data_IF_053064925229
#
_entry.id   IF_053064925229
#
_cell.length_a   1.000
_cell.length_b   1.000
_cell.length_c   1.000
_cell.angle_alpha   90.00
_cell.angle_beta   90.00
_cell.angle_gamma   90.00
#
_symmetry.space_group_name_H-M   'P 1'
#
loop_
_entity.id
_entity.type
_entity.pdbx_description
1 polymer ?
#
# COMPACT_ATOMS: atom_id res chain seq x y z
N UNK A 1 14.93 -13.21 -0.07
CA UNK A 1 15.82 -12.68 0.64
C UNK A 1 15.31 -11.62 1.02
N UNK A 2 15.94 -10.97 2.35
CA UNK A 2 15.47 -10.30 3.40
C UNK A 2 15.80 -9.04 2.48
N UNK A 3 15.32 -8.01 3.26
CA UNK A 3 15.38 -6.31 2.44
C UNK A 3 15.46 -5.65 1.38
N UNK A 4 14.49 -6.99 0.54
CA UNK A 4 14.34 -6.06 -1.02
C UNK A 4 14.42 -4.49 -0.97
N UNK A 5 14.93 -3.73 -1.66
CA UNK A 5 14.40 -2.69 -2.25
C UNK A 5 14.51 -1.79 -1.01
N UNK A 6 15.46 -2.06 -0.03
CA UNK A 6 15.39 -1.26 1.29
C UNK A 6 16.11 0.05 0.96
N UNK A 7 15.47 1.12 1.37
CA UNK A 7 16.03 2.16 1.06
C UNK A 7 15.77 2.76 -0.81
N UNK A 8 14.76 2.27 -1.61
CA UNK A 8 14.78 2.28 -2.96
C UNK A 8 14.41 3.92 -3.26
N UNK A 9 15.28 4.56 -3.76
CA UNK A 9 14.88 6.33 -4.27
C UNK A 9 14.33 6.21 -5.59
N UNK A 10 13.86 5.26 -6.40
CA UNK A 10 13.55 5.08 -7.36
C UNK A 10 13.63 3.99 -8.46
N UNK A 11 12.98 3.85 -9.78
CA UNK A 11 13.43 2.88 -10.87
C UNK A 11 12.35 1.57 -10.42
N UNK A 12 12.04 0.53 -10.94
CA UNK A 12 10.80 -0.49 -10.70
C UNK A 12 11.82 -1.89 -9.85
N UNK A 13 11.52 -2.83 -9.52
CA UNK A 13 11.68 -3.52 -8.63
C UNK A 13 10.38 -5.11 -8.95
N UNK A 14 10.22 -5.62 -10.12
CA UNK A 14 9.71 -7.10 -10.34
C UNK A 14 10.14 -8.29 -9.80
N UNK A 15 9.19 -9.11 -9.22
CA UNK A 15 9.65 -10.35 -8.40
C UNK A 15 8.55 -11.02 -9.10
N UNK A 16 8.71 -12.09 -9.61
CA UNK A 16 7.83 -13.37 -10.15
C UNK A 16 8.36 -14.76 -10.13
N UNK A 17 7.63 -15.63 -10.14
CA UNK A 17 7.71 -16.78 -10.27
C UNK A 17 8.16 -17.02 -11.82
N UNK A 18 8.95 -18.10 -11.94
CA UNK A 18 8.96 -18.57 -13.86
C UNK A 18 8.11 -19.09 -14.15
N UNK A 19 7.97 -18.96 -15.39
CA UNK A 19 6.70 -19.84 -16.09
C UNK A 19 6.12 -21.16 -16.01
N UNK A 20 7.03 -21.57 -15.90
CA UNK A 20 6.68 -23.15 -15.64
C UNK A 20 7.07 -23.24 -13.79
N UNK A 21 6.70 -22.85 -13.59
CA UNK A 21 6.72 -23.16 -11.72
C UNK A 21 5.02 -23.48 -11.46
N UNK A 22 5.36 -24.60 -10.79
CA UNK A 22 4.56 -25.26 -9.99
C UNK A 22 3.77 -24.41 -9.00
N UNK A 23 4.79 -23.39 -8.48
CA UNK A 23 4.65 -22.88 -7.05
C UNK A 23 3.01 -22.07 -7.03
N UNK A 24 2.10 -22.16 -6.09
CA UNK A 24 1.24 -21.11 -6.38
C UNK A 24 1.21 -19.56 -5.73
N UNK A 25 1.85 -19.03 -6.41
CA UNK A 25 1.93 -17.51 -6.04
C UNK A 25 1.60 -17.11 -4.51
N UNK A 26 0.42 -17.08 -4.78
CA UNK A 26 -0.35 -16.33 -3.53
C UNK A 26 -0.58 -17.34 -2.07
N UNK A 27 0.03 -18.68 -2.40
CA UNK A 27 0.49 -19.31 -0.80
C UNK A 27 1.98 -19.09 -0.29
N UNK A 28 2.77 -18.49 -1.14
CA UNK A 28 4.52 -18.76 -0.99
C UNK A 28 5.11 -17.67 -1.11
N UNK A 29 5.92 -17.11 -0.60
CA UNK A 29 7.07 -16.40 -0.06
C UNK A 29 8.13 -15.72 -0.93
N UNK A 30 7.81 -15.22 -1.80
CA UNK A 30 8.85 -14.95 -2.86
C UNK A 30 9.84 -13.73 -2.35
N UNK A 31 9.61 -12.76 -1.35
CA UNK A 31 10.64 -11.84 -1.19
C UNK A 31 10.30 -11.92 0.54
N UNK A 32 12.00 -11.82 1.22
CA UNK A 32 11.50 -12.27 2.51
C UNK A 32 10.92 -10.80 3.33
N UNK A 33 12.06 -10.37 4.61
CA UNK A 33 11.60 -9.58 5.37
C UNK A 33 12.21 -8.48 5.47
N UNK A 34 11.20 -7.55 5.78
CA UNK A 34 11.63 -5.84 5.65
C UNK A 34 11.90 -5.16 4.40
N UNK A 35 11.28 -5.73 3.39
CA UNK A 35 11.10 -5.32 2.22
C UNK A 35 10.95 -4.03 2.22
N UNK A 36 11.23 -3.39 0.99
CA UNK A 36 11.14 -1.55 1.03
C UNK A 36 11.09 -0.92 2.08
N UNK A 37 11.81 -1.29 2.76
CA UNK A 37 12.39 -0.25 4.38
C UNK A 37 13.00 0.96 4.08
N UNK A 38 12.33 1.82 4.50
CA UNK A 38 12.82 2.99 4.17
C UNK A 38 12.60 3.36 2.81
N UNK A 39 11.59 3.13 1.77
CA UNK A 39 11.80 3.14 0.70
C UNK A 39 11.42 4.66 0.40
N UNK A 40 11.81 5.70 -0.27
CA UNK A 40 11.49 6.82 -0.50
C UNK A 40 11.26 7.23 -1.83
N UNK A 41 11.29 6.19 -2.69
CA UNK A 41 10.76 6.90 -4.25
C UNK A 41 10.91 5.50 -5.21
N UNK A 42 9.88 5.05 -6.17
CA UNK A 42 10.12 4.02 -7.16
C UNK A 42 8.97 3.11 -7.01
N UNK A 43 8.72 1.63 -7.78
CA UNK A 43 7.72 0.99 -7.36
C UNK A 43 8.12 -0.54 -7.53
N UNK A 44 7.45 -1.33 -6.91
CA UNK A 44 7.78 -2.57 -6.55
C UNK A 44 6.81 -3.67 -6.71
N UNK A 45 6.75 -4.53 -7.93
CA UNK A 45 5.45 -5.87 -7.90
C UNK A 45 6.17 -6.71 -7.92
N UNK A 46 5.65 -7.40 -6.66
CA UNK A 46 5.86 -9.08 -6.49
C UNK A 46 4.69 -10.24 -6.36
N UNK A 47 4.87 -10.62 -7.22
CA UNK A 47 3.74 -11.50 -7.64
C UNK A 47 3.93 -12.95 -6.51
N UNK A 48 3.98 -13.02 -5.72
CA UNK A 48 3.95 -13.96 -4.18
C UNK A 48 3.71 -13.02 -3.05
N UNK A 49 3.88 -13.82 -1.96
CA UNK A 49 3.95 -13.10 -0.25
C UNK A 49 4.94 -12.37 -0.12
N UNK A 50 5.11 -11.30 0.47
CA UNK A 50 6.45 -10.65 1.26
C UNK A 50 6.27 -10.86 2.50
N UNK A 51 7.34 -11.37 3.26
CA UNK A 51 7.67 -11.98 4.40
C UNK A 51 7.26 -10.54 5.71
N UNK A 52 8.12 -10.42 6.57
CA UNK A 52 7.51 -9.79 7.60
C UNK A 52 8.20 -8.25 7.44
N UNK A 53 7.11 -7.24 8.32
CA UNK A 53 7.53 -5.76 7.97
C UNK A 53 7.68 -5.22 6.88
N UNK A 54 6.94 -5.67 5.65
CA UNK A 54 6.65 -5.12 4.32
C UNK A 54 6.94 -3.64 4.22
N UNK A 55 7.23 -2.88 3.79
CA UNK A 55 7.21 -1.61 3.74
C UNK A 55 7.20 -0.49 5.09
N UNK A 56 7.96 -1.09 5.78
CA UNK A 56 8.42 -0.40 7.33
C UNK A 56 9.14 0.76 6.71
N UNK A 57 8.48 2.09 7.19
CA UNK A 57 8.87 3.35 7.06
C UNK A 57 8.96 3.58 5.49
N UNK A 58 8.13 3.09 4.82
CA UNK A 58 7.80 3.39 3.51
C UNK A 58 8.04 5.03 3.00
N UNK A 59 7.99 5.98 2.35
CA UNK A 59 7.76 7.42 2.39
C UNK A 59 7.49 7.68 1.35
N UNK A 60 7.38 6.88 0.16
CA UNK A 60 7.26 7.20 -1.59
C UNK A 60 7.01 6.52 -2.32
N UNK A 61 7.19 5.41 -2.01
CA UNK A 61 7.21 4.30 -3.22
C UNK A 61 5.78 3.40 -3.18
N UNK A 62 5.52 3.31 -4.43
CA UNK A 62 4.17 2.25 -5.00
C UNK A 62 4.84 0.89 -4.90
N UNK A 63 3.83 -0.16 -4.21
CA UNK A 63 4.01 -1.22 -4.26
C UNK A 63 2.79 -2.37 -4.50
N UNK A 64 3.13 -3.23 -4.60
CA UNK A 64 2.17 -4.17 -5.44
C UNK A 64 2.79 -5.76 -5.04
N UNK A 65 1.44 -6.43 -4.18
CA UNK A 65 2.05 -7.80 -3.51
C UNK A 65 0.79 -8.26 -3.39
N UNK A 66 0.59 -10.09 -3.00
CA UNK A 66 -0.24 -10.75 -3.39
C UNK A 66 -0.16 -11.21 -1.72
N UNK A 67 0.51 -10.69 -0.76
CA UNK A 67 0.15 -10.92 0.74
C UNK A 67 1.26 -10.44 1.38
N UNK A 68 0.99 -10.21 2.94
CA UNK A 68 2.46 -9.62 3.47
C UNK A 68 2.28 -10.01 5.08
N UNK A 69 3.49 -10.69 5.22
CA UNK A 69 3.93 -10.96 7.05
C UNK A 69 3.17 -9.76 8.07
N UNK A 70 3.41 -9.97 8.97
CA UNK A 70 2.73 -8.58 10.09
C UNK A 70 3.55 -8.10 10.29
N UNK A 71 3.26 -6.70 10.96
CA UNK A 71 3.78 -5.30 10.56
C UNK A 71 4.11 -5.10 9.27
N UNK A 72 3.01 -5.22 8.29
CA UNK A 72 3.51 -4.53 7.61
C UNK A 72 2.65 -3.02 7.03
N UNK A 73 3.57 -2.18 6.14
CA UNK A 73 3.51 -0.65 6.39
C UNK A 73 3.29 -0.15 7.91
N UNK A 74 4.21 -0.57 9.05
CA UNK A 74 4.74 0.13 9.76
C UNK A 74 5.09 1.08 9.86
N UNK A 75 4.81 2.53 10.69
CA UNK A 75 5.44 3.81 10.63
C UNK A 75 5.58 3.91 9.20
N UNK A 76 4.99 3.40 8.13
CA UNK A 76 4.70 4.20 6.92
C UNK A 76 4.56 5.84 7.13
N UNK A 77 5.33 6.54 6.39
CA UNK A 77 4.99 7.68 6.06
C UNK A 77 4.46 8.66 4.76
N UNK A 78 4.32 7.46 3.96
CA UNK A 78 3.91 8.58 2.47
C UNK A 78 4.08 6.96 1.90
N UNK A 79 3.73 7.26 0.20
CA UNK A 79 3.37 6.04 -0.81
C UNK A 79 2.53 5.21 -0.95
N UNK A 80 2.31 4.56 -1.68
CA UNK A 80 0.70 3.92 -1.96
C UNK A 80 1.01 2.35 -1.80
N UNK A 81 0.59 1.38 -1.11
CA UNK A 81 0.64 0.13 -0.88
C UNK A 81 -0.40 -0.69 -1.29
N UNK A 82 -0.57 -1.81 -2.07
CA UNK A 82 -2.06 -2.77 -2.96
C UNK A 82 -1.51 -4.24 -2.24
N UNK A 83 -2.29 -4.78 -1.37
CA UNK A 83 -2.50 -5.88 -1.12
C UNK A 83 -3.05 -7.18 -1.66
N UNK A 84 -3.14 -7.47 -2.46
CA UNK A 84 -4.20 -8.26 -3.08
C UNK A 84 -4.84 -9.85 -2.60
N UNK A 85 -4.22 -9.50 -1.29
CA UNK A 85 -4.60 -11.16 -0.46
C UNK A 85 -4.14 -10.87 1.04
N UNK A 86 -3.71 -11.96 2.18
CA UNK A 86 -3.60 -11.98 3.16
C UNK A 86 -2.59 -11.00 3.96
N UNK A 87 -2.92 -10.18 4.82
CA UNK A 87 -2.14 -9.28 5.75
C UNK A 87 -1.61 -9.94 7.10
N UNK A 88 -0.62 -9.67 7.77
CA UNK A 88 -0.50 -10.23 8.84
C UNK A 88 -0.64 -9.19 10.23
N UNK A 89 -1.04 -9.42 11.41
CA UNK A 89 -1.14 -8.85 12.12
C UNK A 89 -0.69 -7.37 12.60
N UNK A 90 -0.92 -6.48 13.38
CA UNK A 90 -0.58 -4.93 13.72
C UNK A 90 -0.35 -4.37 12.37
N UNK A 91 -0.96 -4.27 10.90
CA UNK A 91 -0.88 -3.80 9.66
C UNK A 91 -0.97 -2.72 10.12
N UNK A 92 0.02 -1.22 9.41
CA UNK A 92 -0.07 -0.31 9.61
C UNK A 92 -0.33 0.00 10.63
N UNK A 93 0.67 -0.23 12.11
CA UNK A 93 0.30 0.18 13.18
C UNK A 93 1.98 1.38 12.91
N UNK A 94 1.32 2.68 13.73
CA UNK A 94 1.94 3.87 13.48
C UNK A 94 2.26 4.76 12.57
N UNK A 95 1.39 4.21 11.12
CA UNK A 95 1.66 4.48 10.22
C UNK A 95 0.81 6.41 10.85
N UNK A 96 1.84 6.71 9.72
CA UNK A 96 1.42 8.40 10.00
C UNK A 96 0.79 9.53 8.31
N UNK A 97 1.62 8.46 7.19
CA UNK A 97 1.19 9.13 6.01
C UNK A 97 1.01 7.87 4.77
N UNK A 98 0.75 8.00 3.40
CA UNK A 98 0.52 7.33 2.46
C UNK A 98 -0.69 6.52 2.83
N UNK A 99 -1.10 5.63 1.56
CA UNK A 99 -2.60 4.87 1.58
C UNK A 99 -2.32 3.21 1.06
N UNK A 100 -2.97 2.58 1.69
CA UNK A 100 -2.96 1.03 1.41
C UNK A 100 -4.17 0.64 1.17
N UNK A 101 -4.54 0.20 0.13
CA UNK A 101 -5.71 -0.75 -0.38
C UNK A 101 -5.04 -2.31 -0.12
N UNK A 102 -6.33 -3.00 0.93
CA UNK A 102 -6.40 -4.46 0.69
C UNK A 102 -7.23 -5.11 0.34
N UNK A 103 -7.40 -6.35 -0.02
CA UNK A 103 -8.15 -6.82 -0.67
C UNK A 103 -8.40 -8.08 0.23
N UNK A 104 -9.69 -8.01 0.52
CA UNK A 104 -10.38 -9.59 1.43
C UNK A 104 -10.95 -8.31 2.73
N UNK A 105 -12.36 -8.90 3.00
CA UNK A 105 -13.30 -7.68 4.32
C UNK A 105 -12.44 -8.51 5.67
N UNK A 106 -12.03 -9.62 5.59
CA UNK A 106 -11.87 -10.32 6.55
C UNK A 106 -10.24 -9.92 7.13
N UNK A 107 -9.54 -9.16 6.62
CA UNK A 107 -8.25 -8.39 6.88
C UNK A 107 -8.12 -7.66 8.04
N UNK A 108 -9.40 -6.93 7.74
CA UNK A 108 -9.91 -5.60 8.94
C UNK A 108 -9.44 -5.88 10.15
N UNK A 109 -9.82 -6.97 10.93
CA UNK A 109 -9.74 -7.23 12.16
C UNK A 109 -8.04 -7.40 11.92
N UNK A 110 -6.91 -7.39 11.48
CA UNK A 110 -5.62 -7.63 11.53
C UNK A 110 -4.88 -6.23 11.79
N UNK A 111 -5.59 -5.32 11.32
CA UNK A 111 -5.01 -3.76 11.24
C UNK A 111 -4.95 -2.73 12.43
N UNK A 112 -4.07 -2.62 12.89
CA UNK A 112 -3.74 -1.63 14.45
C UNK A 112 -4.55 -0.53 14.14
N UNK A 113 -5.91 -0.10 14.49
CA UNK A 113 -6.17 1.15 14.44
C UNK A 113 -6.04 2.16 15.37
N UNK A 114 -4.86 2.28 15.83
CA UNK A 114 -4.56 3.53 17.09
C UNK A 114 -4.51 5.00 16.10
N UNK A 115 -3.99 4.83 14.77
CA UNK A 115 -3.80 5.86 14.28
C UNK A 115 -4.22 6.06 12.67
N UNK A 116 -4.50 5.20 12.21
CA UNK A 116 -5.72 4.66 10.79
C UNK A 116 -6.79 5.01 11.01
N UNK A 117 -7.67 5.20 9.82
CA UNK A 117 -9.37 4.64 9.67
C UNK A 117 -9.13 3.91 8.39
N UNK A 118 -10.40 2.50 8.42
CA UNK A 118 -10.75 1.88 7.26
C UNK A 118 -11.58 2.65 6.67
N UNK A 119 -11.64 3.20 5.52
CA UNK A 119 -12.43 3.56 4.69
C UNK A 119 -12.61 2.47 3.37
N UNK A 120 -14.19 2.87 3.37
CA UNK A 120 -14.50 2.08 1.86
C UNK A 120 -13.84 3.36 0.16
N UNK A 121 -13.85 2.41 -0.67
CA UNK A 121 -13.04 3.08 -1.59
C UNK A 121 -13.48 4.28 -2.42
N UNK A 122 -13.04 5.30 -3.20
CA UNK A 122 -13.87 6.35 -3.14
C UNK A 122 -13.78 6.42 -5.26
N UNK A 123 -14.28 6.89 -5.73
CA UNK A 123 -14.10 6.88 -7.15
C UNK A 123 -12.19 6.66 -7.95
N UNK A 124 -11.63 7.71 -7.27
CA UNK A 124 -10.48 7.71 -7.36
C UNK A 124 -9.68 7.14 -6.80
N UNK A 125 -10.08 6.49 -5.83
CA UNK A 125 -9.59 5.39 -5.11
C UNK A 125 -9.15 4.43 -6.05
N UNK A 126 -10.60 3.83 -6.67
CA UNK A 126 -10.41 2.51 -7.53
C UNK A 126 -9.89 2.70 -8.77
N UNK A 127 -9.94 4.02 -9.27
CA UNK A 127 -9.19 4.55 -10.93
C UNK A 127 -7.21 3.86 -10.29
N UNK A 128 -6.65 4.90 -9.78
CA UNK A 128 -5.44 4.37 -9.24
C UNK A 128 -5.25 2.90 -8.67
N UNK A 129 -6.33 2.30 -8.02
CA UNK A 129 -6.02 0.27 -7.84
C UNK A 129 -5.85 0.07 -9.20
N UNK A 130 -7.10 0.41 -9.96
CA UNK A 130 -7.08 -0.89 -11.06
C UNK A 130 -6.30 -0.37 -12.17
N UNK A 131 -5.14 0.54 -12.19
CA UNK A 131 -3.92 0.70 -12.76
C UNK A 131 -2.78 0.42 -12.34
N UNK A 132 -2.64 0.06 -11.24
CA UNK A 132 -1.45 -0.19 -10.36
C UNK A 132 -2.12 -1.80 -10.34
N UNK A 133 -3.13 -2.50 -10.53
CA UNK A 133 -3.42 -3.99 -10.42
C UNK A 133 -3.04 -4.34 -12.40
N UNK A 134 -3.40 -3.68 -13.14
CA UNK A 134 -2.88 -3.91 -14.22
C UNK A 134 -1.50 -3.71 -14.84
N UNK A 135 -0.94 -2.57 -13.43
CA UNK A 135 0.50 -2.58 -14.16
C UNK A 135 1.09 -3.73 -13.67
N UNK A 136 0.48 -4.51 -12.49
CA UNK A 136 1.07 -5.38 -11.91
C UNK A 136 1.25 -6.89 -12.42
N UNK A 137 -0.46 -7.34 -13.21
CA UNK A 137 -0.32 -8.00 -14.37
C UNK A 137 0.40 -7.65 -15.54
N UNK A 138 0.95 -6.69 -16.13
CA UNK A 138 1.60 -6.52 -17.36
C UNK A 138 2.73 -6.96 -17.00
N UNK A 139 3.33 -6.34 -16.01
CA UNK A 139 4.77 -6.92 -15.38
C UNK A 139 5.04 -8.37 -14.67
N UNK A 140 4.10 -8.65 -14.41
CA UNK A 140 4.33 -10.04 -13.34
C UNK A 140 3.88 -11.57 -14.33
N UNK A 141 2.59 -11.12 -15.00
CA UNK A 141 1.85 -11.59 -15.55
C UNK A 141 0.86 -12.63 -14.38
N UNK A 142 0.50 -11.94 -12.98
CA UNK A 142 -0.12 -13.00 -12.42
C UNK A 142 -1.61 -12.90 -12.41
N UNK A 143 -1.54 -14.37 -11.88
CA UNK A 143 -2.93 -15.04 -12.34
C UNK A 143 -4.08 -14.70 -11.26
N UNK A 144 -3.60 -14.10 -10.08
CA UNK A 144 -4.18 -14.10 -8.86
C UNK A 144 -4.74 -12.20 -9.09
N UNK A 145 -3.88 -11.40 -9.55
CA UNK A 145 -4.09 -9.92 -10.28
C UNK A 145 -5.38 -10.06 -10.91
N UNK A 146 -5.27 -11.12 -12.31
CA UNK A 146 -5.96 -10.91 -13.56
C UNK A 146 -7.72 -11.34 -12.67
N UNK A 147 -7.49 -12.91 -11.84
CA UNK A 147 -9.03 -13.32 -11.37
C UNK A 147 -9.79 -11.70 -10.47
N UNK A 148 -8.70 -11.09 -9.73
CA UNK A 148 -9.32 -10.02 -8.84
C UNK A 148 -9.71 -8.83 -9.88
N UNK A 149 -9.14 -8.72 -10.77
CA UNK A 149 -9.31 -7.74 -11.66
C UNK A 149 -10.73 -7.85 -12.78
N UNK A 150 -10.58 -9.56 -13.30
CA UNK A 150 -11.56 -9.73 -13.90
C UNK A 150 -13.44 -9.62 -13.25
N UNK A 151 -13.37 -10.10 -11.95
CA UNK A 151 -14.20 -9.84 -10.96
C UNK A 151 -14.40 -8.92 -10.09
N UNK A 152 -13.86 -7.81 -10.50
CA UNK A 152 -13.37 -6.58 -9.57
C UNK A 152 -14.82 -5.72 -8.94
N UNK A 153 -14.90 -5.87 -7.66
CA UNK A 153 -16.04 -5.39 -6.64
C UNK A 153 -15.70 -4.76 -5.35
N UNK A 154 -15.08 -3.07 -5.62
CA UNK A 154 -14.53 -2.58 -5.00
C UNK A 154 -15.15 -2.68 -3.30
N UNK A 155 -16.13 -3.46 -3.23
CA UNK A 155 -16.20 -3.62 -2.18
C UNK A 155 -15.60 -4.93 -1.36
N UNK A 156 -15.03 -5.74 -1.95
CA UNK A 156 -13.91 -6.62 -1.86
C UNK A 156 -12.95 -6.36 -1.16
N UNK A 157 -12.35 -4.28 -1.17
CA UNK A 157 -11.41 -3.85 -0.86
C UNK A 157 -11.34 -2.66 0.21
N UNK A 158 -11.01 -2.37 1.27
CA UNK A 158 -10.82 -1.61 1.66
C UNK A 158 -9.27 -0.61 1.76
N UNK A 159 -9.53 0.79 2.30
CA UNK A 159 -8.38 1.99 2.34
C UNK A 159 -8.13 2.01 3.87
N UNK A 160 -6.93 2.09 4.07
CA UNK A 160 -6.08 1.94 5.19
C UNK A 160 -5.29 3.32 4.81
N UNK A 161 -5.85 4.10 6.00
CA UNK A 161 -5.15 5.91 5.40
C UNK A 161 -5.22 6.05 7.27
N UNK A 162 -4.40 6.96 7.54
CA UNK A 162 -3.88 7.98 8.95
C UNK A 162 -4.98 8.75 9.05
N UNK A 163 -5.70 8.69 9.77
CA UNK A 163 -6.64 10.33 10.43
C UNK A 163 -5.97 11.68 10.14
N UNK A 164 -4.62 11.82 10.79
CA UNK A 164 -4.49 13.23 9.89
C UNK A 164 -3.42 13.47 9.17
N UNK A 165 -3.28 12.14 8.09
CA UNK A 165 -2.97 13.04 6.73
C UNK A 165 -4.34 12.68 6.63
N UNK A 166 -5.42 12.37 6.38
CA UNK A 166 -6.45 12.66 5.64
C UNK A 166 -6.81 13.96 6.00
N UNK A 167 -7.09 14.30 7.12
CA UNK A 167 -7.09 15.83 7.21
C UNK A 167 -6.46 16.79 6.37
N UNK A 168 -4.92 16.79 6.54
CA UNK A 168 -4.14 17.47 5.75
C UNK A 168 -4.56 17.79 4.23
N UNK A 169 -4.84 16.24 3.55
CA UNK A 169 -5.26 15.98 2.42
C UNK A 169 -6.70 17.10 2.39
N UNK A 170 -7.57 16.94 2.78
CA UNK A 170 -9.00 17.86 3.21
C UNK A 170 -8.38 19.30 3.53
N UNK A 171 -7.51 19.85 3.84
CA UNK A 171 -7.46 21.19 4.20
C UNK A 171 -6.72 21.75 2.69
N UNK A 172 -5.29 20.97 2.69
CA UNK A 172 -4.68 20.99 1.32
C UNK A 172 -5.74 21.05 0.14
N UNK A 173 -7.02 20.32 -0.07
CA UNK A 173 -7.88 20.63 -1.13
C UNK A 173 -8.59 21.96 -1.28
N UNK A 174 -8.80 22.21 -0.30
CA UNK A 174 -9.34 23.30 0.57
C UNK A 174 -8.87 24.84 0.56
N UNK A 175 -7.33 24.68 0.35
CA UNK A 175 -6.08 25.79 0.28
C UNK A 175 -5.45 25.57 -0.79
N UNK A 176 -6.03 25.30 -2.39
CA UNK A 176 -5.59 24.86 -3.59
C UNK A 176 -4.84 26.03 -4.20
N UNK A 177 -6.09 27.55 -3.59
CA UNK A 177 -5.90 28.86 -4.52
C UNK A 177 -5.29 29.97 -3.81
N UNK A 178 -4.61 28.99 -2.27
CA UNK A 178 -3.34 29.88 -1.48
C UNK A 178 -2.19 30.21 -2.02
N UNK A 179 -1.62 30.98 -1.78
CA UNK A 179 -0.04 31.27 -2.09
C UNK A 179 0.89 30.05 -1.80
N UNK A 180 0.45 29.61 -0.61
CA UNK A 180 1.03 28.35 -0.04
C UNK A 180 0.41 27.23 0.35
N UNK A 181 -0.53 26.25 -0.23
CA UNK A 181 -1.50 25.34 0.23
C UNK A 181 -1.05 24.67 1.19
N UNK A 182 0.22 24.57 1.44
CA UNK A 182 0.96 23.22 2.11
C UNK A 182 0.82 23.81 3.95
N UNK A 183 1.11 25.24 3.63
CA UNK A 183 1.41 26.02 5.00
C UNK A 183 0.03 26.36 5.58
N UNK A 184 -0.65 27.02 4.36
CA UNK A 184 -2.52 27.02 4.99
C UNK A 184 -3.05 25.63 5.30
N UNK A 185 -3.14 25.23 5.08
CA UNK A 185 -3.44 23.91 5.07
C UNK A 185 -3.26 23.33 7.00
N UNK A 186 -1.70 23.70 6.88
CA UNK A 186 -0.75 23.18 8.04
C UNK A 186 -1.76 24.16 9.47
N UNK A 187 -1.88 25.67 8.86
CA UNK A 187 -1.92 26.56 10.39
C UNK A 187 -3.39 26.38 10.60
N UNK A 188 -4.23 26.02 9.41
CA UNK A 188 -5.68 25.48 10.00
C UNK A 188 -5.79 24.31 10.75
N UNK A 189 -5.24 23.44 10.85
CA UNK A 189 -5.01 22.04 11.48
C UNK A 189 -4.36 22.30 12.83
N UNK A 190 -3.64 23.31 12.70
CA UNK A 190 -3.08 23.64 14.07
C UNK A 190 -3.91 24.77 14.77
N UNK A 191 -4.32 25.60 14.50
CA UNK A 191 -5.33 25.89 14.75
C UNK A 191 -6.89 25.72 15.79
N UNK A 192 -7.36 24.43 14.94
CA UNK A 192 -8.41 23.40 15.25
C UNK A 192 -8.10 22.89 16.31
N UNK A 193 -6.93 22.69 17.05
CA UNK A 193 -6.79 21.63 18.33
C UNK A 193 -6.85 23.13 19.55
#
# INVERSE_FOLDING_TARGET
NDYLGKGLSGGKIIARLPENSDIIAEENIIAGNACLYGATAGAVYLDGIAGERFCVRNSGAKAVVLGTGVHGCEYMTGGLVVVLGDIGANFAAGMSGGVAFVYGTHNKARVNMEFVDIKELEKADESELKTLINEHIALTGSKRAKDILENFDKKDFFKVMPRDYAKMLDELKRCKDEKDPELAAFLKITKAK
#
